data_IF_063384786068
#
_entry.id   IF_063384786068
#
_cell.length_a   1.000
_cell.length_b   1.000
_cell.length_c   1.000
_cell.angle_alpha   90.00
_cell.angle_beta   90.00
_cell.angle_gamma   90.00
#
_symmetry.space_group_name_H-M   'P 1'
#
loop_
_entity.id
_entity.type
_entity.pdbx_description
1 polymer ?
#
# COMPACT_ATOMS: atom_id res chain seq x y z
N UNK A 1 27.03 -28.26 -29.25
CA UNK A 1 27.09 -28.14 -27.56
C UNK A 1 27.55 -26.77 -26.90
N UNK A 2 26.76 -26.27 -26.88
CA UNK A 2 26.99 -24.50 -25.93
C UNK A 2 25.86 -24.70 -25.06
N UNK A 3 26.25 -25.40 -24.57
CA UNK A 3 25.24 -25.11 -22.40
C UNK A 3 25.92 -23.59 -21.85
N UNK A 4 24.91 -22.90 -22.57
CA UNK A 4 25.19 -21.82 -21.73
C UNK A 4 24.58 -22.52 -20.31
N UNK A 5 25.33 -22.27 -18.95
CA UNK A 5 24.67 -22.38 -17.57
C UNK A 5 23.54 -21.26 -17.67
N UNK A 6 22.04 -22.06 -17.65
CA UNK A 6 21.01 -21.62 -17.77
C UNK A 6 21.00 -20.63 -15.97
N UNK A 7 20.82 -19.22 -16.29
CA UNK A 7 20.77 -18.33 -14.86
C UNK A 7 19.61 -19.59 -13.97
N UNK A 8 19.92 -20.49 -12.60
CA UNK A 8 18.88 -21.15 -12.68
C UNK A 8 17.18 -20.02 -12.42
N UNK A 9 16.48 -20.32 -12.57
CA UNK A 9 15.51 -19.74 -12.37
C UNK A 9 15.49 -20.06 -10.50
N UNK A 10 15.70 -18.27 -10.18
CA UNK A 10 15.84 -18.51 -8.90
C UNK A 10 14.28 -18.86 -8.00
N UNK A 11 14.18 -19.96 -7.62
CA UNK A 11 13.11 -20.23 -7.02
C UNK A 11 13.05 -20.17 -5.46
N UNK A 12 12.21 -19.03 -5.13
CA UNK A 12 12.30 -18.72 -3.60
C UNK A 12 10.94 -19.97 -3.49
N UNK A 13 10.84 -20.74 -2.48
CA UNK A 13 9.83 -21.69 -1.52
C UNK A 13 9.22 -22.34 -2.87
N UNK A 14 9.78 -22.96 -4.21
CA UNK A 14 9.37 -23.89 -5.63
C UNK A 14 8.31 -22.61 -5.50
N UNK A 15 8.60 -21.29 -5.86
CA UNK A 15 7.81 -20.20 -6.80
C UNK A 15 8.69 -19.53 -7.71
N UNK A 16 8.59 -19.18 -8.66
CA UNK A 16 9.12 -18.10 -9.81
C UNK A 16 9.33 -17.24 -8.96
N UNK A 17 10.73 -16.56 -9.19
CA UNK A 17 10.22 -15.36 -8.54
C UNK A 17 9.55 -13.75 -8.96
N UNK A 18 8.80 -14.02 -9.79
CA UNK A 18 8.23 -12.83 -10.86
C UNK A 18 6.74 -13.15 -10.20
N UNK A 19 6.09 -14.26 -9.67
CA UNK A 19 5.16 -14.63 -8.70
C UNK A 19 5.22 -14.02 -7.70
N UNK A 20 6.14 -14.44 -7.25
CA UNK A 20 6.69 -13.85 -5.54
C UNK A 20 6.74 -12.31 -5.76
N UNK A 21 7.11 -11.66 -6.20
CA UNK A 21 7.27 -10.16 -6.23
C UNK A 21 6.39 -9.31 -6.05
N UNK A 22 5.18 -10.26 -6.96
CA UNK A 22 4.02 -9.84 -7.85
C UNK A 22 3.15 -8.89 -6.15
N UNK A 23 2.58 -10.10 -5.01
CA UNK A 23 1.80 -9.20 -3.97
C UNK A 23 2.83 -8.39 -3.39
N UNK A 24 4.40 -8.29 -3.06
CA UNK A 24 4.59 -7.20 -2.92
C UNK A 24 4.66 -5.84 -3.33
N UNK A 25 4.95 -5.81 -4.80
CA UNK A 25 4.14 -5.14 -5.48
C UNK A 25 3.22 -4.25 -5.50
N UNK A 26 2.20 -4.98 -5.04
CA UNK A 26 0.29 -4.90 -5.10
C UNK A 26 0.77 -3.70 -3.81
N UNK A 27 0.67 -4.27 -2.57
CA UNK A 27 1.17 -3.67 -1.59
C UNK A 27 1.85 -2.82 -1.39
N UNK A 28 3.25 -2.68 -1.79
CA UNK A 28 3.50 -1.62 -2.12
C UNK A 28 2.93 -0.18 -2.74
N UNK A 29 1.80 -0.33 -3.97
CA UNK A 29 1.79 0.36 -4.78
C UNK A 29 0.59 0.70 -3.62
N UNK A 30 -0.75 0.15 -2.99
CA UNK A 30 -1.80 -0.21 -2.44
C UNK A 30 -1.66 1.31 -1.30
N UNK A 31 -0.57 0.67 -0.25
CA UNK A 31 -0.20 1.63 0.90
C UNK A 31 0.12 3.13 -0.24
N UNK A 32 1.17 3.40 -0.89
CA UNK A 32 1.76 4.46 -1.49
C UNK A 32 0.75 5.29 -2.05
N UNK A 33 -0.72 4.71 -2.33
CA UNK A 33 -1.36 5.30 -3.30
C UNK A 33 -2.81 5.57 -2.03
N UNK A 34 -2.82 4.67 -0.89
CA UNK A 34 -4.03 4.67 -0.25
C UNK A 34 -3.38 6.22 0.77
N UNK A 35 -2.13 6.50 1.04
CA UNK A 35 -1.36 7.07 2.13
C UNK A 35 -1.90 8.53 1.30
N UNK A 36 -1.25 8.77 -0.15
CA UNK A 36 -1.11 10.06 -0.95
C UNK A 36 -2.60 10.37 -1.15
N UNK A 37 -3.15 9.57 -1.49
CA UNK A 37 -4.84 10.52 -2.01
C UNK A 37 -5.66 10.70 -0.71
N UNK A 38 -5.49 9.62 0.55
CA UNK A 38 -6.16 10.44 1.70
C UNK A 38 -5.55 11.45 2.22
N UNK A 39 -4.30 11.66 2.30
CA UNK A 39 -3.56 12.80 2.63
C UNK A 39 -3.61 14.22 1.99
N UNK A 40 -3.42 13.94 0.39
CA UNK A 40 -3.84 14.95 -0.69
C UNK A 40 -5.16 15.14 -0.79
N UNK A 41 -6.22 14.43 -0.58
CA UNK A 41 -7.70 14.86 -0.66
C UNK A 41 -8.03 15.89 0.31
N UNK A 42 -8.04 15.74 1.54
CA UNK A 42 -7.74 16.41 2.82
C UNK A 42 -7.26 17.89 3.17
N UNK A 43 -5.81 17.78 2.64
CA UNK A 43 -4.88 18.86 2.64
C UNK A 43 -5.39 19.75 1.61
N UNK A 44 -5.93 19.59 0.25
CA UNK A 44 -6.37 20.43 -1.02
C UNK A 44 -7.26 21.34 -0.84
N UNK A 45 -8.43 21.16 0.33
CA UNK A 45 -9.29 21.82 0.68
C UNK A 45 -9.11 22.88 1.84
N UNK A 46 -7.76 21.86 2.54
CA UNK A 46 -6.90 23.03 3.72
C UNK A 46 -6.27 24.22 3.07
N UNK A 47 -5.36 24.14 1.94
CA UNK A 47 -4.89 25.21 1.34
C UNK A 47 -5.76 25.95 0.71
N UNK A 48 -6.32 25.28 0.42
CA UNK A 48 -7.52 26.04 -0.47
C UNK A 48 -8.42 26.99 -0.18
N UNK A 49 -8.50 26.61 0.92
CA UNK A 49 -9.83 27.34 2.39
C UNK A 49 -10.99 26.39 2.30
N UNK A 50 -11.52 26.05 0.92
CA UNK A 50 -12.45 25.34 0.64
C UNK A 50 -12.91 24.09 1.89
N UNK A 51 -11.99 24.01 2.86
CA UNK A 51 -12.54 23.61 4.29
C UNK A 51 -13.40 23.85 4.89
N UNK A 52 -13.51 25.23 5.01
CA UNK A 52 -14.45 25.94 5.92
C UNK A 52 -15.92 26.15 5.34
N UNK A 53 -15.82 25.85 4.00
CA UNK A 53 -17.16 26.08 3.17
C UNK A 53 -18.00 24.24 3.52
N UNK A 54 -17.06 22.92 3.70
CA UNK A 54 -17.45 21.71 4.36
C UNK A 54 -17.73 21.48 5.90
N UNK A 55 -16.82 22.49 6.60
CA UNK A 55 -16.60 22.27 8.02
C UNK A 55 -18.34 23.59 8.46
N UNK A 56 -18.54 23.81 7.66
CA UNK A 56 -20.48 24.78 7.78
C UNK A 56 -21.61 24.11 7.26
N UNK A 57 -20.99 22.80 6.46
CA UNK A 57 -22.42 22.30 5.94
C UNK A 57 -22.78 21.38 7.42
N UNK A 58 -24.05 21.47 7.25
CA UNK A 58 -25.20 20.44 8.48
C UNK A 58 -24.51 18.84 8.25
N UNK A 59 -23.10 18.96 8.11
CA UNK A 59 -22.76 17.13 8.53
C UNK A 59 -22.12 17.28 9.35
N UNK A 60 -21.86 16.08 9.72
CA UNK A 60 -21.09 15.21 10.94
C UNK A 60 -19.84 15.08 10.69
N UNK A 61 -18.73 15.47 11.42
CA UNK A 61 -17.47 15.17 11.19
C UNK A 61 -16.80 13.70 10.79
N UNK A 62 -17.60 12.80 11.17
CA UNK A 62 -17.47 11.24 10.52
C UNK A 62 -18.38 10.68 9.51
N UNK A 63 -19.00 11.91 8.77
CA UNK A 63 -19.26 11.49 7.51
C UNK A 63 -18.56 12.45 6.48
N UNK A 64 -17.74 13.47 6.67
CA UNK A 64 -16.41 14.20 6.37
C UNK A 64 -15.23 12.54 6.40
N UNK A 65 -14.93 12.70 7.32
CA UNK A 65 -13.76 11.65 7.39
C UNK A 65 -14.26 10.06 6.60
N UNK A 66 -15.17 9.31 6.37
CA UNK A 66 -15.97 8.17 6.06
C UNK A 66 -16.05 9.18 4.11
N UNK A 67 -16.14 10.25 3.95
CA UNK A 67 -16.37 10.21 2.36
C UNK A 67 -14.28 10.55 1.72
N UNK A 68 -14.02 11.15 2.43
CA UNK A 68 -12.27 11.51 2.27
C UNK A 68 -11.55 9.60 2.68
N UNK A 69 -11.51 9.26 3.61
CA UNK A 69 -11.32 7.99 3.73
C UNK A 69 -11.42 7.06 2.56
N UNK A 70 -12.84 6.94 2.18
CA UNK A 70 -13.71 6.32 1.41
C UNK A 70 -13.48 6.04 0.37
N UNK A 71 -13.35 7.73 -0.36
CA UNK A 71 -12.84 7.95 -2.00
C UNK A 71 -11.12 7.48 -1.61
N UNK A 72 -9.98 7.89 -0.80
CA UNK A 72 -9.01 7.24 -1.00
C UNK A 72 -8.71 5.46 -0.91
N UNK A 73 -9.65 4.84 -0.26
CA UNK A 73 -9.79 3.60 -0.55
C UNK A 73 -10.22 2.42 -1.28
N UNK A 74 -11.38 3.34 -1.72
CA UNK A 74 -11.37 3.06 -3.13
C UNK A 74 -11.12 3.02 -4.02
N UNK A 75 -10.57 4.18 -4.54
CA UNK A 75 -9.17 4.33 -5.75
C UNK A 75 -7.90 3.59 -5.45
N UNK A 76 -7.58 2.85 -3.93
CA UNK A 76 -6.75 2.49 -4.13
C UNK A 76 -6.74 1.08 -4.20
N UNK A 77 -7.92 0.27 -3.58
CA UNK A 77 -8.49 -0.81 -4.16
C UNK A 77 -8.92 -0.91 -5.85
N UNK A 78 -9.41 -0.03 -6.32
CA UNK A 78 -9.47 -0.19 -7.53
C UNK A 78 -7.77 -0.95 -8.30
N UNK A 79 -7.17 -0.02 -8.34
CA UNK A 79 -5.69 0.43 -8.57
C UNK A 79 -5.42 -1.23 -8.14
N UNK A 80 -5.19 -1.18 -6.96
CA UNK A 80 -4.84 -2.82 -6.59
C UNK A 80 -4.94 -4.06 -7.52
N UNK A 81 -6.70 -3.91 -7.77
CA UNK A 81 -7.37 -4.66 -8.47
C UNK A 81 -6.56 -5.03 -10.39
N UNK A 82 -6.49 -3.65 -10.51
CA UNK A 82 -6.05 -3.36 -11.82
C UNK A 82 -4.78 -4.19 -12.09
N UNK A 83 -3.59 -3.80 -10.77
CA UNK A 83 -2.04 -4.23 -10.88
C UNK A 83 -2.47 -6.02 -10.78
N UNK A 84 -3.49 -6.36 -9.78
CA UNK A 84 -3.43 -7.64 -10.19
C UNK A 84 -3.71 -8.60 -11.17
N UNK A 85 -5.10 -7.73 -11.44
CA UNK A 85 -5.56 -8.47 -13.01
C UNK A 85 -4.33 -8.18 -14.24
N UNK A 86 -3.39 -7.55 -14.32
CA UNK A 86 -2.35 -7.20 -15.43
C UNK A 86 -1.19 -8.24 -15.01
N UNK A 87 -1.25 -8.25 -13.76
CA UNK A 87 -0.14 -9.24 -13.50
C UNK A 87 -0.59 -10.49 -13.75
N UNK A 88 -1.38 -10.85 -13.22
CA UNK A 88 -2.41 -12.06 -13.70
C UNK A 88 -1.95 -12.46 -15.44
N UNK A 89 -2.27 -11.86 -16.10
CA UNK A 89 -1.64 -11.74 -17.70
C UNK A 89 -0.48 -12.29 -17.95
N UNK A 90 0.69 -11.79 -16.83
CA UNK A 90 2.02 -11.86 -17.27
C UNK A 90 2.80 -13.28 -16.59
N UNK A 91 2.12 -13.43 -15.47
CA UNK A 91 2.60 -14.60 -14.61
C UNK A 91 1.36 -15.65 -14.36
N UNK A 92 1.40 -16.92 -14.90
CA UNK A 92 0.41 -17.76 -13.55
C UNK A 92 0.74 -17.78 -12.52
N UNK A 93 0.27 -17.78 -11.13
CA UNK A 93 0.09 -17.65 -10.22
C UNK A 93 -1.45 -17.96 -9.66
N UNK A 94 -1.79 -18.58 -8.58
CA UNK A 94 -3.06 -19.48 -7.98
C UNK A 94 -3.18 -18.53 -7.18
N UNK A 95 -5.02 -17.76 -6.77
CA UNK A 95 -4.98 -17.55 -5.85
C UNK A 95 -5.97 -18.46 -4.92
N UNK A 96 -5.23 -19.18 -3.97
CA UNK A 96 -5.72 -19.98 -2.83
C UNK A 96 -7.25 -19.39 -2.24
N UNK A 97 -6.81 -18.35 -1.95
CA UNK A 97 -8.06 -18.03 -0.66
C UNK A 97 -8.47 -16.41 -1.58
N UNK A 98 -9.13 -16.15 -2.48
CA UNK A 98 -9.56 -14.98 -3.06
C UNK A 98 -10.23 -14.16 -2.25
N UNK A 99 -11.50 -14.62 -1.20
CA UNK A 99 -12.18 -14.11 -0.16
C UNK A 99 -10.90 -13.59 0.82
N UNK A 100 -10.23 -13.71 1.59
CA UNK A 100 -9.49 -13.61 2.33
C UNK A 100 -8.18 -12.73 1.84
N UNK A 101 -7.98 -12.68 0.48
CA UNK A 101 -7.20 -11.27 -0.15
C UNK A 101 -8.04 -10.31 -0.37
N UNK A 102 -9.23 -10.19 -0.81
CA UNK A 102 -10.17 -8.99 -0.90
C UNK A 102 -10.06 -8.46 0.59
N UNK A 103 -10.28 -9.44 1.06
CA UNK A 103 -10.71 -8.67 2.53
C UNK A 103 -9.44 -8.10 3.53
N UNK A 104 -8.25 -8.76 2.97
CA UNK A 104 -7.02 -7.70 3.71
C UNK A 104 -6.93 -6.59 2.49
N UNK A 105 -6.85 -6.95 1.39
CA UNK A 105 -6.84 -5.49 0.74
C UNK A 105 -7.58 -4.35 0.89
N UNK A 106 -8.97 -4.82 1.17
CA UNK A 106 -9.94 -3.40 1.70
C UNK A 106 -9.42 -3.51 3.04
N UNK A 107 -9.00 -3.99 4.42
CA UNK A 107 -8.89 -3.82 5.52
C UNK A 107 -7.42 -2.58 5.51
N UNK A 108 -6.20 -3.35 4.82
CA UNK A 108 -5.11 -2.57 4.26
C UNK A 108 -5.33 -0.80 3.85
N UNK A 109 -6.72 -0.58 2.68
CA UNK A 109 -6.61 0.24 2.07
C UNK A 109 -7.10 1.19 2.96
N UNK A 110 -8.18 0.97 4.13
CA UNK A 110 -9.11 1.67 4.76
C UNK A 110 -8.11 2.32 5.70
N UNK A 111 -7.03 0.97 6.96
CA UNK A 111 -6.19 1.46 7.86
C UNK A 111 -5.25 2.59 7.02
N UNK A 112 -4.49 2.50 5.57
CA UNK A 112 -3.61 3.36 5.61
C UNK A 112 -4.26 4.68 4.58
N UNK A 113 -5.04 4.19 4.24
CA UNK A 113 -5.89 5.71 4.12
C UNK A 113 -6.20 6.53 5.22
N UNK A 114 -7.18 6.08 6.20
CA UNK A 114 -6.92 6.87 7.36
C UNK A 114 -5.26 7.14 8.32
N UNK A 115 -4.47 7.08 8.06
CA UNK A 115 -2.96 7.03 8.86
C UNK A 115 -3.14 8.27 7.31
N UNK A 116 -2.97 8.36 6.09
CA UNK A 116 -2.75 9.22 5.35
C UNK A 116 -3.60 10.54 5.20
N UNK A 117 -4.75 10.42 5.84
CA UNK A 117 -5.61 11.30 6.16
C UNK A 117 -5.40 11.95 7.37
N UNK A 118 -4.64 11.21 8.80
CA UNK A 118 -4.22 11.97 9.24
C UNK A 118 -2.71 12.52 9.40
N UNK A 119 -2.17 12.60 8.14
CA UNK A 119 -0.91 13.09 7.77
C UNK A 119 -1.26 14.28 7.01
N UNK A 120 -2.08 14.15 6.32
CA UNK A 120 -3.01 15.25 5.54
C UNK A 120 -3.57 16.73 6.50
N UNK A 121 -4.68 16.27 7.37
CA UNK A 121 -4.69 17.25 8.70
C UNK A 121 -3.57 17.78 9.41
N UNK A 122 -2.39 16.97 9.45
CA UNK A 122 -1.03 17.26 10.20
C UNK A 122 -0.27 18.58 9.31
N UNK A 123 -0.21 18.15 8.18
CA UNK A 123 0.41 18.67 6.94
C UNK A 123 0.70 20.22 7.04
N UNK A 124 1.54 20.90 7.01
CA UNK A 124 1.23 22.29 6.69
C UNK A 124 1.86 23.00 5.24
N UNK A 125 2.56 21.82 5.12
CA UNK A 125 3.24 21.97 3.45
C UNK A 125 3.37 20.53 2.63
N UNK A 126 3.43 20.81 1.72
CA UNK A 126 3.61 20.31 0.49
C UNK A 126 4.78 18.89 0.82
N UNK A 127 5.78 19.29 1.59
CA UNK A 127 7.00 18.61 1.68
C UNK A 127 6.59 17.24 2.98
N UNK A 128 5.80 17.42 3.56
CA UNK A 128 5.68 16.88 4.64
C UNK A 128 4.40 15.85 3.92
N UNK A 129 3.58 15.88 2.87
CA UNK A 129 3.01 15.35 2.13
C UNK A 129 3.63 14.16 1.79
N UNK A 130 4.74 14.16 1.20
CA UNK A 130 5.65 13.58 0.55
C UNK A 130 6.60 12.74 1.06
N UNK A 131 7.57 13.56 1.74
CA UNK A 131 8.75 12.78 2.59
C UNK A 131 8.13 11.74 4.13
N UNK A 132 6.92 12.39 4.64
CA UNK A 132 6.27 11.55 5.56
C UNK A 132 6.10 9.97 5.02
N UNK A 133 5.62 9.89 4.16
CA UNK A 133 4.77 8.83 3.41
C UNK A 133 6.01 7.85 2.82
N UNK A 134 7.15 8.89 2.31
CA UNK A 134 8.05 8.19 1.91
C UNK A 134 9.17 7.32 3.07
N UNK A 135 9.25 8.20 3.81
CA UNK A 135 10.04 7.83 5.10
C UNK A 135 9.77 6.46 5.70
N UNK A 136 7.88 6.08 5.76
CA UNK A 136 7.59 5.58 7.01
C UNK A 136 7.31 4.16 5.60
N UNK A 137 7.01 4.21 4.55
CA UNK A 137 6.08 3.48 3.92
C UNK A 137 7.12 2.33 3.21
N UNK A 138 8.58 3.03 2.86
CA UNK A 138 9.22 2.74 2.33
C UNK A 138 10.39 1.35 3.33
N UNK A 139 10.68 1.94 4.34
CA UNK A 139 11.22 0.92 5.03
C UNK A 139 10.20 -0.19 5.73
N UNK A 140 9.34 0.22 5.84
CA UNK A 140 8.19 -0.59 5.91
C UNK A 140 7.76 -1.70 5.64
N UNK A 141 7.28 -1.43 4.07
CA UNK A 141 7.52 -2.58 2.83
C UNK A 141 8.90 -3.24 2.60
N UNK A 142 10.34 -2.48 2.59
CA UNK A 142 11.11 -3.48 2.76
C UNK A 142 11.38 -4.08 4.04
N UNK A 143 11.03 -3.68 5.27
CA UNK A 143 11.52 -4.87 6.38
C UNK A 143 9.82 -5.64 6.50
N UNK A 144 9.03 -5.62 5.49
CA UNK A 144 7.62 -6.42 5.38
C UNK A 144 8.34 -7.70 4.77
N UNK A 145 9.25 -7.93 3.64
CA UNK A 145 9.64 -8.84 3.09
C UNK A 145 8.86 -9.23 1.64
N UNK A 146 8.44 -7.81 1.32
CA UNK A 146 7.89 -7.88 0.19
C UNK A 146 8.66 -8.00 -1.10
N UNK A 147 10.06 -8.13 -1.07
CA UNK A 147 10.52 -8.22 -2.49
C UNK A 147 11.95 -9.43 -1.82
N UNK A 148 11.82 -9.48 -0.52
CA UNK A 148 12.68 -11.37 -0.26
C UNK A 148 12.20 -11.65 0.99
N UNK A 149 12.66 -13.08 1.17
CA UNK A 149 11.72 -14.05 1.96
C UNK A 149 12.64 -13.08 3.55
N UNK A 150 11.67 -12.94 4.56
CA UNK A 150 11.93 -12.92 6.16
C UNK A 150 12.94 -13.87 5.85
N UNK A 151 13.45 -15.19 5.92
CA UNK A 151 14.57 -16.14 6.29
C UNK A 151 15.32 -15.88 6.13
N UNK A 152 15.74 -14.74 5.08
CA UNK A 152 17.25 -14.14 4.67
C UNK A 152 17.72 -13.43 5.38
N UNK A 153 17.05 -12.44 6.03
CA UNK A 153 16.99 -11.65 7.45
C UNK A 153 18.20 -12.35 8.56
N UNK A 154 19.02 -11.34 9.32
CA UNK A 154 19.67 -11.30 10.63
C UNK A 154 18.62 -11.61 11.46
N UNK A 155 18.65 -12.79 12.82
CA UNK A 155 17.88 -12.92 13.32
C UNK A 155 16.87 -11.66 14.46
N UNK A 156 17.90 -10.75 14.60
CA UNK A 156 17.32 -9.21 15.38
C UNK A 156 16.41 -8.51 14.25
N UNK A 157 16.44 -8.80 12.67
CA UNK A 157 15.43 -8.10 12.05
C UNK A 157 14.51 -8.68 12.17
N UNK A 158 14.29 -10.49 11.85
CA UNK A 158 13.34 -11.50 11.70
C UNK A 158 12.65 -11.05 13.03
N UNK A 159 12.74 -10.79 14.41
CA UNK A 159 12.05 -10.29 15.81
C UNK A 159 11.20 -8.63 15.30
N UNK A 160 12.18 -7.94 14.76
CA UNK A 160 11.38 -6.57 14.30
C UNK A 160 10.33 -6.47 13.24
N UNK A 161 10.27 -7.83 12.27
CA UNK A 161 9.45 -7.75 11.16
C UNK A 161 8.11 -8.52 11.69
N UNK A 162 7.98 -9.27 12.79
CA UNK A 162 6.70 -9.33 13.61
C UNK A 162 6.04 -8.42 14.04
N UNK A 163 6.34 -7.07 14.18
CA UNK A 163 5.59 -5.88 14.73
C UNK A 163 5.35 -5.26 13.36
N UNK A 164 5.62 -5.46 12.66
CA UNK A 164 5.46 -4.46 11.18
C UNK A 164 4.22 -4.74 10.83
N UNK A 165 3.08 -3.97 10.92
CA UNK A 165 1.53 -3.88 10.14
C UNK A 165 1.90 -4.42 8.22
N UNK A 166 2.69 -4.31 8.00
CA UNK A 166 2.91 -4.57 6.49
C UNK A 166 3.27 -6.18 5.73
#
# INVERSE_FOLDING_TARGET
>A
EDERPGIPDEQVHGVSYGAFIIPGLIMLALLTESISNASFGIYMPKYSGTIYEVLSAPISYLEILLGYVGAAATKSIVLGLIILATARLFVDFEILHPVWMLAFLVLTALTFSLFGFIIGVWADGWEKLQIVPALIVTPLTFLGGSFYSISMLPPVWQTVTLFNPV
#
